data_IF_612305460861
#
_entry.id   IF_612305460861
#
_cell.length_a   1.000
_cell.length_b   1.000
_cell.length_c   1.000
_cell.angle_alpha   90.00
_cell.angle_beta   90.00
_cell.angle_gamma   90.00
#
_symmetry.space_group_name_H-M   'P 1'
#
loop_
_entity.id
_entity.type
_entity.pdbx_description
1 polymer ?
#
# COMPACT_ATOMS: atom_id res chain seq x y z
N UNK A 1 -37.46 -22.80 -0.71
CA UNK A 1 -36.12 -22.60 1.21
C UNK A 1 -34.91 -22.55 0.27
N UNK A 2 -34.71 -21.06 0.74
CA UNK A 2 -33.41 -20.62 0.10
C UNK A 2 -33.01 -21.11 0.56
N UNK A 3 -31.15 -21.24 -0.01
CA UNK A 3 -29.85 -21.42 0.30
C UNK A 3 -28.92 -20.07 0.34
N UNK A 4 -28.90 -20.04 1.90
CA UNK A 4 -27.64 -19.13 2.23
C UNK A 4 -26.72 -19.10 1.94
N UNK A 5 -26.41 -18.66 1.05
CA UNK A 5 -24.26 -18.41 0.68
C UNK A 5 -23.90 -17.70 2.36
N UNK A 6 -23.52 -18.14 3.00
CA UNK A 6 -22.39 -17.41 3.69
C UNK A 6 -21.23 -17.35 3.03
N UNK A 7 -21.02 -16.17 2.49
CA UNK A 7 -19.44 -15.88 1.76
C UNK A 7 -18.53 -15.19 3.08
N UNK A 8 -17.93 -16.13 4.33
CA UNK A 8 -17.31 -15.36 4.94
C UNK A 8 -16.26 -14.59 4.69
N UNK A 9 -16.05 -13.35 5.29
CA UNK A 9 -14.98 -12.29 4.81
C UNK A 9 -13.50 -12.98 4.83
N UNK A 10 -13.35 -12.56 3.60
CA UNK A 10 -11.59 -13.19 3.20
C UNK A 10 -10.56 -12.10 3.88
N UNK A 11 -10.35 -12.11 5.15
CA UNK A 11 -8.85 -11.87 5.73
C UNK A 11 -7.74 -12.42 4.71
N UNK A 12 -7.05 -11.18 4.53
CA UNK A 12 -6.26 -11.76 4.14
C UNK A 12 -4.69 -11.66 4.60
N UNK A 13 -4.47 -13.13 5.08
CA UNK A 13 -3.36 -12.91 6.68
C UNK A 13 -2.17 -13.58 5.37
N UNK A 14 -1.79 -12.93 4.58
CA UNK A 14 -0.13 -12.77 4.28
C UNK A 14 1.16 -12.44 4.78
N UNK A 15 1.22 -13.75 6.11
CA UNK A 15 2.35 -14.10 6.54
C UNK A 15 2.00 -15.29 6.93
N UNK A 16 1.89 -16.63 6.38
CA UNK A 16 2.28 -17.75 7.63
C UNK A 16 3.24 -18.09 8.29
N UNK A 17 3.22 -17.53 9.14
CA UNK A 17 3.63 -17.98 10.92
C UNK A 17 3.12 -17.60 12.37
N UNK A 18 3.00 -18.94 12.79
CA UNK A 18 2.58 -19.12 14.28
C UNK A 18 0.82 -19.15 14.40
N UNK A 19 0.84 -19.97 14.88
CA UNK A 19 -0.32 -20.52 15.46
C UNK A 19 -1.03 -20.07 16.91
N UNK A 20 -1.87 -19.89 17.44
CA UNK A 20 -2.76 -20.45 18.51
C UNK A 20 -3.05 -18.70 18.96
N UNK A 21 -3.94 -17.90 18.02
CA UNK A 21 -5.12 -16.85 19.23
C UNK A 21 -4.01 -15.53 19.28
N UNK A 22 -3.29 -14.93 18.56
CA UNK A 22 -2.86 -14.23 18.64
C UNK A 22 -4.05 -12.87 17.74
N UNK A 23 -3.91 -12.24 18.37
CA UNK A 23 -4.78 -10.90 17.24
C UNK A 23 -3.21 -9.98 16.57
N UNK A 24 -3.62 -10.33 15.32
CA UNK A 24 -3.06 -9.61 14.24
C UNK A 24 -2.17 -8.20 14.70
N UNK A 25 -1.42 -8.70 14.48
CA UNK A 25 -0.24 -6.98 14.85
C UNK A 25 -0.55 -6.01 13.81
N UNK A 26 -1.21 -6.31 12.62
CA UNK A 26 -1.53 -5.65 11.22
C UNK A 26 -2.97 -6.33 10.06
N UNK A 27 -4.19 -4.85 10.39
CA UNK A 27 -5.01 -5.08 9.58
C UNK A 27 -5.33 -4.28 8.56
N UNK A 28 -5.91 -5.12 7.12
CA UNK A 28 -5.50 -3.99 6.02
C UNK A 28 -6.91 -4.57 5.46
N UNK A 29 -7.33 -3.41 5.07
CA UNK A 29 -8.68 -3.85 4.22
C UNK A 29 -8.24 -3.43 3.00
N UNK A 30 -8.49 -4.16 1.63
CA UNK A 30 -8.69 -4.02 0.23
C UNK A 30 -9.40 -3.02 -0.41
N UNK A 31 -9.35 -2.01 -0.89
CA UNK A 31 -10.31 -1.68 -2.23
C UNK A 31 -9.23 -1.76 -3.70
N UNK A 32 -10.06 -2.21 -4.50
CA UNK A 32 -9.28 -2.33 -5.94
C UNK A 32 -10.29 -1.22 -7.11
N UNK A 33 -9.99 -1.36 -7.76
CA UNK A 33 -10.35 -0.35 -9.14
C UNK A 33 -12.00 -0.93 -9.50
N UNK A 34 -12.27 -2.21 -9.05
CA UNK A 34 -14.06 -2.48 -9.83
C UNK A 34 -14.51 -1.11 -8.99
N UNK A 35 -15.63 -0.61 -10.42
CA UNK A 35 -16.39 0.23 -9.93
C UNK A 35 -17.69 -1.14 -9.40
N UNK A 36 -18.68 -0.24 -8.66
CA UNK A 36 -19.53 -1.15 -8.14
C UNK A 36 -20.48 -1.41 -9.56
N UNK A 37 -20.68 -2.95 -9.69
CA UNK A 37 -20.88 -3.18 -11.22
C UNK A 37 -20.62 -3.91 -12.32
N UNK A 38 -19.35 -3.00 -12.48
CA UNK A 38 -18.29 -4.38 -13.03
C UNK A 38 -18.22 -5.43 -13.03
N UNK A 39 -18.42 -6.57 -14.12
CA UNK A 39 -18.34 -7.84 -14.08
C UNK A 39 -16.86 -8.51 -14.16
N UNK A 40 -16.66 -7.73 -14.76
CA UNK A 40 -14.45 -8.23 -14.98
C UNK A 40 -13.89 -7.91 -13.34
N UNK A 41 -14.10 -7.00 -12.58
CA UNK A 41 -13.13 -7.31 -11.08
C UNK A 41 -13.98 -7.10 -9.99
N UNK A 42 -13.64 -8.49 -9.00
CA UNK A 42 -14.59 -8.79 -8.00
C UNK A 42 -15.37 -7.49 -7.03
N UNK A 43 -16.28 -7.37 -6.51
CA UNK A 43 -16.78 -5.60 -5.97
C UNK A 43 -16.24 -6.12 -4.90
N UNK A 44 -15.78 -4.44 -4.54
CA UNK A 44 -15.39 -3.97 -3.63
C UNK A 44 -16.67 -4.34 -2.25
N UNK A 45 -16.13 -4.80 -0.55
CA UNK A 45 -16.65 -5.47 -0.04
C UNK A 45 -16.88 -4.40 1.02
N UNK A 46 -17.61 -3.74 0.65
CA UNK A 46 -17.87 -2.36 1.81
C UNK A 46 -18.10 -2.40 3.17
N UNK A 47 -18.09 -1.74 4.56
CA UNK A 47 -18.46 -2.29 5.27
C UNK A 47 -19.97 -1.64 5.48
N UNK A 48 -20.90 -2.26 6.59
CA UNK A 48 -22.32 -1.39 6.34
C UNK A 48 -22.62 -0.38 6.78
N UNK A 49 -22.97 0.53 5.78
CA UNK A 49 -23.24 1.98 5.83
C UNK A 49 -23.71 2.42 7.08
N UNK A 50 -24.83 1.45 8.03
CA UNK A 50 -26.03 1.95 9.20
C UNK A 50 -24.25 2.00 10.05
N UNK A 51 -23.22 1.45 10.21
CA UNK A 51 -21.90 1.66 11.18
C UNK A 51 -20.92 2.62 10.51
N UNK A 52 -21.15 2.52 9.69
CA UNK A 52 -20.11 3.36 8.82
C UNK A 52 -20.64 4.00 7.58
N UNK A 53 -20.99 5.15 7.07
CA UNK A 53 -21.99 6.13 6.69
C UNK A 53 -21.61 6.89 5.72
N UNK A 54 -20.30 7.23 6.05
CA UNK A 54 -19.32 7.81 5.26
C UNK A 54 -18.31 7.07 4.35
N UNK A 55 -17.92 5.98 4.98
CA UNK A 55 -16.63 5.10 4.84
C UNK A 55 -16.04 4.95 3.33
N UNK A 56 -17.46 4.36 2.92
CA UNK A 56 -17.56 4.09 1.48
C UNK A 56 -17.13 5.42 0.23
N UNK A 57 -17.88 6.52 0.70
CA UNK A 57 -17.79 7.73 -0.01
C UNK A 57 -15.94 8.50 0.09
N UNK A 58 -15.68 8.08 0.94
CA UNK A 58 -14.37 8.94 1.31
C UNK A 58 -13.67 8.13 1.01
N UNK A 59 -13.57 6.98 1.21
CA UNK A 59 -12.72 5.82 0.18
C UNK A 59 -12.71 5.86 -1.07
N UNK A 60 -13.51 6.01 -1.97
CA UNK A 60 -13.87 6.83 -3.27
C UNK A 60 -13.55 7.63 -3.57
N UNK A 61 -13.46 8.57 -2.81
CA UNK A 61 -13.12 10.25 -3.39
C UNK A 61 -11.58 9.94 -3.36
N UNK A 62 -10.97 9.44 -1.44
CA UNK A 62 -9.56 9.07 -2.01
C UNK A 62 -9.07 8.50 -3.11
N UNK A 63 -9.65 7.99 -3.08
CA UNK A 63 -9.09 6.50 -4.59
C UNK A 63 -9.02 7.76 -5.89
N UNK A 64 -9.66 8.14 -5.77
CA UNK A 64 -10.04 8.85 -6.96
C UNK A 64 -8.76 10.74 -7.27
N UNK A 65 -8.62 10.91 -6.06
CA UNK A 65 -7.45 12.12 -6.09
C UNK A 65 -5.80 11.20 -6.01
N UNK A 66 -5.95 9.63 -5.33
CA UNK A 66 -4.33 9.41 -5.42
C UNK A 66 -4.39 8.51 -7.15
N UNK A 67 -5.29 7.84 -7.30
CA UNK A 67 -5.58 7.82 -9.16
C UNK A 67 -4.87 9.00 -10.03
N UNK A 68 -5.49 10.41 -9.43
CA UNK A 68 -5.15 11.41 -10.28
C UNK A 68 -4.03 11.79 -10.05
N UNK A 69 -3.36 11.81 -9.06
CA UNK A 69 -2.04 12.39 -8.34
C UNK A 69 -1.08 10.69 -8.87
N UNK A 70 -1.22 10.26 -9.13
CA UNK A 70 -0.42 8.76 -9.36
C UNK A 70 0.27 9.40 -11.05
N UNK A 71 -0.51 9.31 -11.35
CA UNK A 71 -0.95 10.17 -13.27
C UNK A 71 0.16 11.21 -13.52
N UNK A 72 -0.17 11.91 -12.90
CA UNK A 72 0.89 13.83 -12.65
C UNK A 72 2.17 13.04 -12.08
N UNK A 73 2.41 12.15 -11.44
CA UNK A 73 4.11 11.89 -11.13
C UNK A 73 4.30 11.02 -12.08
N UNK A 74 3.87 10.05 -12.65
CA UNK A 74 4.41 9.22 -13.82
C UNK A 74 4.23 10.14 -15.17
N UNK A 75 3.75 10.81 -15.64
CA UNK A 75 3.71 11.93 -16.24
C UNK A 75 5.00 13.02 -16.26
N UNK A 76 5.57 12.67 -14.92
CA UNK A 76 7.19 13.94 -14.37
C UNK A 76 7.96 13.00 -15.02
N UNK A 77 7.88 11.50 -14.34
CA UNK A 77 8.92 10.91 -14.30
C UNK A 77 9.05 10.70 -15.87
N UNK A 78 8.24 10.36 -17.08
CA UNK A 78 8.30 10.18 -18.25
C UNK A 78 9.26 11.74 -18.56
N UNK A 79 9.11 12.46 -18.85
CA UNK A 79 9.20 13.51 -18.96
C UNK A 79 10.82 13.92 -18.28
N UNK A 80 10.81 13.55 -17.35
CA UNK A 80 12.72 13.23 -16.73
C UNK A 80 13.23 12.24 -17.67
N UNK A 81 13.15 11.65 -18.42
CA UNK A 81 13.39 10.35 -19.02
C UNK A 81 13.70 11.38 -20.52
N UNK A 82 12.90 12.27 -21.15
CA UNK A 82 12.97 12.64 -22.23
C UNK A 82 12.03 11.92 -23.39
N UNK A 83 10.79 11.24 -22.29
CA UNK A 83 10.14 10.80 -23.05
C UNK A 83 8.30 11.73 -23.39
N UNK A 84 7.88 11.49 -23.89
CA UNK A 84 6.24 11.50 -23.82
C UNK A 84 5.39 11.57 -22.31
N UNK A 85 4.99 12.60 -22.30
CA UNK A 85 4.35 12.79 -20.56
C UNK A 85 3.31 11.71 -20.49
N UNK A 86 2.48 11.48 -21.66
CA UNK A 86 1.52 10.00 -21.36
C UNK A 86 2.19 8.95 -21.78
N UNK A 87 3.53 8.90 -21.87
CA UNK A 87 4.21 7.41 -21.60
C UNK A 87 3.58 6.65 -21.11
N UNK A 88 3.25 6.84 -19.84
CA UNK A 88 3.10 5.86 -18.92
C UNK A 88 1.61 5.73 -18.20
N UNK A 89 0.60 6.41 -19.43
CA UNK A 89 -0.55 6.06 -19.56
C UNK A 89 -1.54 5.37 -19.23
N UNK A 90 -2.68 5.41 -18.41
CA UNK A 90 -3.51 4.37 -17.94
C UNK A 90 -3.94 3.29 -19.11
N UNK A 91 -3.73 1.69 -18.72
CA UNK A 91 -3.91 0.65 -19.95
C UNK A 91 -5.05 -0.20 -19.44
N UNK A 92 -5.78 0.11 -18.38
CA UNK A 92 -6.68 -0.58 -17.74
C UNK A 92 -5.79 -1.63 -16.60
N UNK A 93 -4.91 -1.22 -16.03
CA UNK A 93 -3.99 -1.92 -15.48
C UNK A 93 -4.90 -1.66 -13.59
N UNK A 94 -4.92 -2.65 -12.91
CA UNK A 94 -5.24 -2.72 -11.59
C UNK A 94 -4.54 -2.25 -10.56
N UNK A 95 -5.45 -0.97 -9.79
CA UNK A 95 -4.95 -0.52 -8.78
C UNK A 95 -5.49 -0.28 -7.25
N UNK A 96 -4.83 -0.46 -6.12
CA UNK A 96 -5.39 -1.15 -4.78
C UNK A 96 -4.84 0.10 -4.21
N UNK A 97 -6.32 0.46 -3.19
CA UNK A 97 -6.30 1.42 -2.04
C UNK A 97 -5.87 0.29 -1.12
N UNK A 98 -5.40 0.58 0.00
CA UNK A 98 -5.01 -0.14 1.18
C UNK A 98 -4.94 0.30 2.17
N UNK A 99 -5.99 0.59 3.12
CA UNK A 99 -5.95 0.93 4.54
C UNK A 99 -5.39 0.11 5.63
N UNK A 100 -4.64 0.74 6.24
CA UNK A 100 -3.64 -0.52 7.12
C UNK A 100 -3.51 0.12 8.37
N UNK A 101 -3.58 -0.92 9.49
CA UNK A 101 -3.80 -0.56 10.66
C UNK A 101 -2.90 -1.23 11.21
N UNK A 102 -2.12 -0.95 11.86
CA UNK A 102 -0.68 -1.56 12.98
C UNK A 102 -0.97 -1.23 14.33
N UNK A 103 -1.31 -2.52 15.12
CA UNK A 103 -1.61 -2.52 16.96
C UNK A 103 -1.03 -1.44 17.60
N UNK A 104 -1.17 -0.85 18.64
CA UNK A 104 -0.64 -0.48 19.81
C UNK A 104 0.41 -1.15 20.40
N UNK A 105 0.27 -2.35 20.47
CA UNK A 105 0.87 -3.50 21.35
C UNK A 105 1.92 -3.49 21.45
N UNK A 106 2.18 -3.32 22.89
CA UNK A 106 4.01 -3.39 23.62
C UNK A 106 4.07 -4.70 23.22
N UNK A 107 5.37 -4.83 22.17
CA UNK A 107 5.95 -6.18 21.71
C UNK A 107 7.33 -6.64 23.25
N UNK A 108 6.43 -7.67 23.49
CA UNK A 108 7.28 -8.21 24.29
C UNK A 108 8.49 -9.51 23.70
N UNK A 109 8.81 -8.96 22.95
CA UNK A 109 10.24 -9.95 21.92
C UNK A 109 11.04 -9.71 22.53
N UNK A 110 11.10 -11.13 23.52
CA UNK A 110 12.14 -11.62 23.49
C UNK A 110 13.12 -13.04 22.61
N UNK A 111 12.96 -12.79 21.50
CA UNK A 111 13.42 -13.38 20.23
C UNK A 111 13.27 -12.36 18.89
N UNK A 112 13.19 -11.66 18.80
CA UNK A 112 13.04 -10.33 17.31
C UNK A 112 11.36 -11.24 16.77
N UNK A 113 11.09 -10.41 15.79
CA UNK A 113 11.35 -8.63 15.28
C UNK A 113 10.12 -7.98 14.96
N UNK A 114 10.66 -6.78 15.63
CA UNK A 114 9.69 -5.93 16.15
C UNK A 114 8.83 -5.00 14.99
N UNK A 115 9.20 -5.89 13.95
CA UNK A 115 8.47 -5.30 12.52
C UNK A 115 6.77 -5.36 12.35
N UNK A 116 5.81 -4.23 12.05
CA UNK A 116 4.84 -4.39 11.79
C UNK A 116 4.60 -4.68 10.44
N UNK A 117 5.84 -4.84 9.56
CA UNK A 117 6.19 -5.28 7.97
C UNK A 117 7.14 -5.24 7.93
N UNK A 118 7.93 -6.76 7.59
CA UNK A 118 9.20 -7.32 7.09
C UNK A 118 9.70 -5.90 5.69
N UNK A 119 11.49 -5.89 5.56
CA UNK A 119 11.81 -5.52 4.75
C UNK A 119 11.56 -6.02 3.27
N UNK A 120 10.52 -4.71 2.36
CA UNK A 120 10.57 -5.83 0.99
C UNK A 120 10.58 -4.42 0.39
N UNK A 121 10.57 -4.40 -0.90
CA UNK A 121 10.31 -3.50 -2.09
C UNK A 121 8.61 -3.75 -2.50
N UNK A 122 8.13 -2.72 -2.90
CA UNK A 122 6.96 -2.48 -4.03
C UNK A 122 6.38 -3.13 -5.24
N UNK A 123 5.94 -4.30 -5.12
CA UNK A 123 5.77 -4.40 -6.77
C UNK A 123 4.56 -3.19 -7.11
N UNK A 124 4.84 -3.43 -9.02
CA UNK A 124 4.34 -2.15 -9.44
C UNK A 124 4.88 -0.84 -9.36
N UNK A 125 4.56 0.14 -10.12
CA UNK A 125 5.26 1.25 -10.95
C UNK A 125 5.00 2.45 -9.65
N UNK A 126 4.45 2.69 -8.82
CA UNK A 126 4.45 3.26 -7.77
C UNK A 126 3.23 3.05 -6.81
N UNK A 127 3.91 3.35 -5.60
CA UNK A 127 3.11 3.81 -4.28
C UNK A 127 3.01 4.88 -3.72
N UNK A 128 1.76 5.66 -3.12
CA UNK A 128 1.48 7.00 -3.09
C UNK A 128 0.92 6.27 -1.55
N UNK A 129 1.39 7.03 -0.42
CA UNK A 129 1.36 6.37 1.19
C UNK A 129 0.71 7.89 2.06
N UNK A 130 -0.28 7.80 2.01
CA UNK A 130 -0.54 8.79 3.67
C UNK A 130 -0.45 8.04 4.74
N UNK A 131 -0.11 8.64 6.04
CA UNK A 131 0.00 8.20 7.36
C UNK A 131 -0.35 9.29 8.35
N UNK A 132 -0.78 8.87 9.48
CA UNK A 132 -1.11 9.50 10.87
C UNK A 132 -0.20 10.38 11.11
N UNK A 133 0.83 10.56 11.17
CA UNK A 133 2.45 10.83 11.86
C UNK A 133 2.94 10.59 12.70
N UNK A 134 2.04 8.69 13.14
CA UNK A 134 3.03 7.68 13.72
C UNK A 134 4.33 7.31 13.27
N UNK A 135 5.56 7.12 13.97
CA UNK A 135 6.49 7.13 13.57
C UNK A 135 6.71 5.52 13.27
N UNK A 136 7.85 4.82 12.66
CA UNK A 136 8.24 3.36 12.39
C UNK A 136 8.70 2.79 10.64
N UNK A 137 8.12 3.64 9.89
CA UNK A 137 8.62 3.54 8.37
C UNK A 137 9.86 3.84 8.20
N UNK A 138 10.55 2.79 7.63
CA UNK A 138 11.85 3.14 7.68
C UNK A 138 12.72 2.63 6.26
N UNK A 139 13.18 3.01 5.41
CA UNK A 139 13.55 3.29 4.07
C UNK A 139 15.36 3.25 4.20
N UNK A 140 16.01 2.36 3.26
CA UNK A 140 16.75 1.93 2.80
C UNK A 140 17.35 1.97 1.32
N UNK A 141 18.02 3.36 1.34
CA UNK A 141 18.35 4.14 -0.08
C UNK A 141 19.26 3.13 -0.76
N UNK A 142 20.19 2.70 -0.35
CA UNK A 142 20.82 1.97 -1.11
C UNK A 142 20.28 0.45 -0.54
N UNK A 143 19.69 -0.23 -1.02
CA UNK A 143 18.70 -1.68 -1.23
C UNK A 143 20.24 -2.96 -1.40
N UNK A 144 21.29 -2.95 -2.36
CA UNK A 144 22.08 -3.65 -2.51
C UNK A 144 23.45 -3.18 -1.33
N UNK A 145 23.36 -1.91 -0.07
CA UNK A 145 24.35 -2.04 0.27
C UNK A 145 24.75 -2.79 0.96
N UNK A 146 25.85 -3.22 1.68
CA UNK A 146 26.46 -4.25 2.64
C UNK A 146 27.69 -3.52 3.78
N UNK A 147 27.30 -3.07 4.73
CA UNK A 147 25.72 -3.36 5.43
C UNK A 147 24.70 -2.54 5.24
N UNK A 148 23.43 -2.64 4.83
CA UNK A 148 22.21 -1.91 4.74
C UNK A 148 21.57 -1.15 5.54
N UNK A 149 21.91 0.49 5.11
CA UNK A 149 21.83 1.91 6.05
C UNK A 149 20.10 2.19 6.59
N UNK A 150 19.62 1.63 7.39
CA UNK A 150 18.14 2.02 7.60
C UNK A 150 17.88 3.68 8.03
N UNK A 151 16.91 4.28 7.40
CA UNK A 151 16.85 5.69 7.88
C UNK A 151 15.00 5.46 7.87
N UNK A 152 14.74 6.73 9.01
CA UNK A 152 13.00 7.17 9.62
C UNK A 152 12.62 7.98 8.56
N UNK A 153 11.32 7.50 7.80
CA UNK A 153 10.96 8.52 7.04
C UNK A 153 10.13 9.52 8.39
N UNK A 154 10.12 10.82 8.26
CA UNK A 154 9.59 11.80 9.16
C UNK A 154 8.33 12.27 8.05
N UNK A 155 7.30 12.55 9.51
CA UNK A 155 5.59 13.44 9.17
C UNK A 155 6.25 13.93 8.37
N UNK A 156 5.51 14.67 7.69
CA UNK A 156 5.30 15.90 7.02
C UNK A 156 3.38 16.20 6.96
N UNK A 157 3.27 17.37 7.51
CA UNK A 157 1.77 17.18 7.72
C UNK A 157 1.39 17.88 5.97
N UNK A 158 0.52 17.25 5.52
CA UNK A 158 -0.05 17.77 4.49
C UNK A 158 0.33 16.75 3.14
N UNK A 159 1.74 16.29 3.68
CA UNK A 159 2.39 15.59 2.36
C UNK A 159 2.14 13.73 2.01
N UNK A 160 2.24 13.18 1.09
CA UNK A 160 2.36 11.98 0.58
C UNK A 160 3.72 11.40 0.80
N UNK A 161 4.31 10.17 1.32
CA UNK A 161 5.20 9.41 0.93
C UNK A 161 4.61 9.10 -0.60
N UNK A 162 5.83 9.17 -1.49
CA UNK A 162 5.98 8.49 -2.47
C UNK A 162 7.46 7.59 -2.70
N UNK A 163 6.79 6.35 -3.21
CA UNK A 163 7.96 4.80 -3.41
C UNK A 163 7.70 4.50 -4.75
N UNK A 164 8.69 4.32 -5.61
CA UNK A 164 9.29 3.83 -6.80
C UNK A 164 9.19 1.85 -6.56
N UNK A 165 8.64 1.52 -7.15
CA UNK A 165 8.28 0.08 -7.59
C UNK A 165 8.95 -0.87 -8.19
N UNK A 166 9.08 -1.93 -8.53
CA UNK A 166 9.85 -2.82 -8.98
C UNK A 166 9.29 -2.95 -10.28
N UNK A 167 8.43 -2.52 -11.10
CA UNK A 167 8.44 -2.45 -12.31
C UNK A 167 8.76 -1.11 -12.71
N UNK A 168 8.57 0.03 -11.83
CA UNK A 168 9.21 1.35 -12.63
C UNK A 168 10.67 1.08 -12.73
N UNK A 169 11.48 0.72 -11.66
CA UNK A 169 12.60 0.43 -11.69
C UNK A 169 12.91 -0.86 -13.15
N UNK A 170 12.53 -1.80 -13.42
CA UNK A 170 12.73 -2.64 -14.42
C UNK A 170 12.68 -1.54 -15.66
N UNK A 171 11.78 -0.91 -16.23
CA UNK A 171 11.56 -0.44 -17.28
C UNK A 171 12.53 0.89 -17.48
N UNK A 172 12.95 1.69 -16.22
CA UNK A 172 13.61 2.47 -16.59
C UNK A 172 15.27 2.11 -16.55
N UNK A 173 15.22 0.70 -16.74
CA UNK A 173 16.50 0.32 -16.52
C UNK A 173 17.08 0.70 -15.15
N UNK A 174 17.16 0.73 -14.13
CA UNK A 174 17.55 0.91 -12.85
C UNK A 174 17.94 2.59 -12.75
N UNK A 175 17.17 3.62 -13.84
CA UNK A 175 17.62 5.26 -13.23
C UNK A 175 16.24 5.16 -12.12
N UNK A 176 15.29 4.81 -12.02
CA UNK A 176 14.88 5.08 -10.88
C UNK A 176 14.81 3.74 -10.19
N UNK A 177 15.15 4.00 -8.62
CA UNK A 177 15.10 2.44 -7.61
C UNK A 177 14.20 2.22 -7.30
N UNK A 178 13.41 1.06 -6.94
CA UNK A 178 12.50 0.27 -6.24
C UNK A 178 13.13 0.47 -4.36
N UNK A 179 12.55 1.35 -3.52
CA UNK A 179 13.04 1.64 -2.20
C UNK A 179 13.04 0.92 -1.23
N UNK A 180 14.00 -0.48 -1.03
CA UNK A 180 13.80 -0.92 0.04
C UNK A 180 13.40 -0.40 1.66
N UNK A 181 11.87 -1.23 1.77
CA UNK A 181 11.57 -0.23 3.28
C UNK A 181 10.89 -1.56 3.98
N UNK A 182 10.90 -0.79 5.64
CA UNK A 182 9.71 -1.66 6.31
C UNK A 182 9.27 -0.93 7.47
N UNK A 183 8.63 -1.63 8.58
CA UNK A 183 8.08 -0.46 9.04
C UNK A 183 8.05 -1.22 10.36
N UNK A 184 8.85 -0.64 11.71
CA UNK A 184 8.77 -0.38 12.83
C UNK A 184 7.69 -0.39 13.80
N UNK A 185 7.47 -1.86 14.61
CA UNK A 185 6.57 -1.56 15.86
C UNK A 185 6.70 -0.37 16.79
N UNK A 186 5.99 0.63 17.19
CA UNK A 186 6.71 1.58 18.51
C UNK A 186 5.99 1.48 19.73
N UNK A 187 4.55 0.37 19.97
CA UNK A 187 4.44 0.11 21.01
C UNK A 187 2.82 1.26 20.93
N UNK A 188 2.72 2.01 19.78
CA UNK A 188 1.30 2.78 19.58
C UNK A 188 0.40 2.30 18.23
N UNK A 189 -0.58 2.31 17.77
CA UNK A 189 -1.49 2.31 16.80
C UNK A 189 -1.33 3.27 15.75
N UNK A 190 -0.65 2.91 14.81
CA UNK A 190 -0.54 3.98 13.58
C UNK A 190 -1.61 3.48 12.60
N UNK A 191 -1.56 4.50 11.59
CA UNK A 191 -2.67 4.01 9.96
C UNK A 191 -1.96 4.99 9.49
N UNK A 192 -2.43 3.81 7.94
CA UNK A 192 -1.74 4.52 6.85
C UNK A 192 -3.05 4.00 5.83
N UNK A 193 -2.69 4.99 4.26
CA UNK A 193 -3.67 4.87 3.63
C UNK A 193 -2.30 4.22 1.88
N UNK A 194 -2.42 3.21 2.19
CA UNK A 194 -0.90 3.23 0.78
C UNK A 194 -2.09 2.34 -0.50
N UNK A 195 -1.95 3.65 -1.61
CA UNK A 195 -2.30 3.45 -2.95
C UNK A 195 -1.68 3.06 -3.22
N UNK A 196 -1.45 1.58 -4.49
CA UNK A 196 -0.50 1.49 -5.75
C UNK A 196 -1.43 1.89 -6.95
N UNK A 197 -0.10 1.89 -7.95
CA UNK A 197 -0.40 1.81 -9.20
C UNK A 197 0.34 0.64 -10.10
N UNK A 198 -0.52 -0.45 -10.41
CA UNK A 198 0.12 -1.15 -11.09
C UNK A 198 0.36 -0.95 -13.15
N UNK A 199 0.80 -1.74 -13.23
CA UNK A 199 0.86 -1.53 -15.14
C UNK A 199 0.56 -3.06 -15.37
N UNK A 200 -0.07 -3.18 -16.50
CA UNK A 200 -0.21 -4.61 -17.59
C UNK A 200 1.10 -4.65 -18.07
N UNK A 201 1.80 -5.25 -17.70
CA UNK A 201 2.64 -5.51 -18.59
C UNK A 201 2.70 -5.71 -20.45
N UNK A 202 3.46 -4.41 -21.08
CA UNK A 202 3.15 -3.98 -22.66
C UNK A 202 3.77 -4.89 -23.44
#
# INVERSE_FOLDING_TARGET
>A
MGHASAALPVIDLASPDIGAATKSIRQCFHIGSGVDGDSKNPVNQWPPAERFPYWKETMKSYYQCAMGTSKRILSLIALSLDLDAEFFKPDGSETILRPIHYSGRAIESKHGSDHGANAHTDYGMLTLLSTDGTPGLQICRDKDGRPQLWEDVHHIDGALVVNIGDLLERWTNNVYRSTLHRVLMVGKERYSLKFRKNSLYQ
#
